data_IF_728960130366
#
_entry.id   IF_728960130366
#
_cell.length_a   1.000
_cell.length_b   1.000
_cell.length_c   1.000
_cell.angle_alpha   90.00
_cell.angle_beta   90.00
_cell.angle_gamma   90.00
#
_symmetry.space_group_name_H-M   'P 1'
#
loop_
_entity.id
_entity.type
_entity.pdbx_description
1 polymer ?
#
# COMPACT_ATOMS: atom_id res chain seq x y z
N UNK A 1 3.49 17.64 -67.05
CA UNK A 1 3.01 17.12 -65.72
C UNK A 1 2.58 18.46 -64.55
N UNK A 2 1.59 18.73 -64.39
CA UNK A 2 1.40 19.88 -63.43
C UNK A 2 1.49 19.40 -61.99
N UNK A 3 2.72 19.97 -61.46
CA UNK A 3 2.50 18.98 -59.65
C UNK A 3 1.93 20.49 -59.45
N UNK A 4 0.78 20.07 -58.59
CA UNK A 4 -0.21 21.22 -57.48
C UNK A 4 0.47 20.77 -56.35
N UNK A 5 1.19 21.82 -55.95
CA UNK A 5 1.83 21.94 -54.24
C UNK A 5 0.22 21.81 -53.63
N UNK A 6 -0.13 21.18 -52.56
CA UNK A 6 -0.61 20.53 -51.64
C UNK A 6 -0.41 21.57 -50.44
N UNK A 7 -1.18 22.84 -50.61
CA UNK A 7 -1.47 23.83 -49.20
C UNK A 7 -1.09 23.44 -48.22
N UNK A 8 0.01 23.14 -47.34
CA UNK A 8 -0.21 22.96 -45.51
C UNK A 8 -0.22 23.88 -45.42
N UNK A 9 -1.90 24.20 -44.54
CA UNK A 9 -2.54 25.17 -44.01
C UNK A 9 -1.73 24.87 -42.36
N UNK A 10 -0.52 25.52 -42.53
CA UNK A 10 0.09 26.05 -40.64
C UNK A 10 -0.97 26.60 -39.97
N UNK A 11 -2.04 26.17 -39.10
CA UNK A 11 -2.63 26.45 -38.38
C UNK A 11 -1.79 26.56 -37.06
N UNK A 12 -1.34 27.62 -37.24
CA UNK A 12 -0.63 28.61 -36.16
C UNK A 12 -1.86 29.34 -35.42
N UNK A 13 -2.62 28.74 -34.76
CA UNK A 13 -3.61 29.17 -33.94
C UNK A 13 -2.26 29.34 -32.62
N UNK A 14 -2.19 30.29 -32.05
CA UNK A 14 -1.02 30.41 -30.79
C UNK A 14 -1.68 29.51 -29.81
N UNK A 15 -2.11 28.81 -29.86
CA UNK A 15 -3.10 27.75 -28.72
C UNK A 15 -2.02 27.51 -28.02
N UNK A 16 -1.77 27.40 -26.48
CA UNK A 16 -0.84 26.96 -25.58
C UNK A 16 -1.34 25.49 -25.37
N UNK A 17 -0.34 24.36 -25.67
CA UNK A 17 -0.35 23.15 -25.97
C UNK A 17 0.03 22.49 -24.86
N UNK A 18 -0.65 21.13 -24.24
CA UNK A 18 0.08 20.37 -23.46
C UNK A 18 -0.22 19.03 -23.90
N UNK A 19 1.40 18.70 -23.86
CA UNK A 19 2.05 17.18 -24.26
C UNK A 19 1.81 16.69 -22.70
N UNK A 20 1.02 15.39 -22.92
CA UNK A 20 0.76 14.50 -21.53
C UNK A 20 1.45 12.67 -21.74
N UNK A 21 2.30 12.47 -20.70
CA UNK A 21 3.00 11.21 -21.27
C UNK A 21 2.33 10.44 -19.81
N UNK A 22 1.63 9.31 -20.43
CA UNK A 22 1.44 8.38 -19.13
C UNK A 22 3.06 7.10 -19.68
N UNK A 23 3.15 6.73 -18.64
CA UNK A 23 4.58 5.63 -18.25
C UNK A 23 3.66 5.01 -17.06
N UNK A 24 4.05 3.78 -17.25
CA UNK A 24 2.87 2.33 -16.73
C UNK A 24 4.20 1.70 -16.56
N UNK A 25 3.82 0.98 -15.36
CA UNK A 25 4.70 -0.39 -14.64
C UNK A 25 3.33 -1.06 -13.87
N UNK A 26 3.93 -2.18 -14.15
CA UNK A 26 3.23 -3.64 -13.45
C UNK A 26 4.43 -4.09 -12.04
N UNK A 27 4.05 -3.74 -10.53
CA UNK A 27 4.80 -4.17 -9.43
C UNK A 27 6.07 -3.84 -9.65
N UNK A 28 6.30 -2.44 -10.14
CA UNK A 28 7.38 -1.59 -10.59
C UNK A 28 7.95 -2.60 -11.84
N UNK A 29 7.94 -3.15 -12.59
CA UNK A 29 8.51 -3.43 -13.96
C UNK A 29 7.47 -2.91 -15.29
N UNK A 30 8.19 -3.01 -16.24
CA UNK A 30 7.07 -2.86 -17.40
C UNK A 30 7.01 -4.54 -18.02
N UNK A 31 6.04 -4.16 -18.66
CA UNK A 31 5.10 -5.24 -18.91
C UNK A 31 4.66 -4.86 -20.12
N UNK A 32 4.87 -6.20 -21.70
CA UNK A 32 4.48 -5.88 -23.06
C UNK A 32 2.42 -6.03 -22.83
N UNK A 33 2.17 -6.22 -21.57
CA UNK A 33 0.47 -6.36 -21.70
C UNK A 33 0.02 -5.04 -22.43
N UNK A 34 -0.75 -4.65 -22.87
CA UNK A 34 -1.60 -3.77 -23.06
C UNK A 34 -2.30 -2.97 -21.60
N UNK A 35 -2.08 -1.25 -21.77
CA UNK A 35 -3.00 -0.79 -20.48
C UNK A 35 -3.33 0.35 -20.78
N UNK A 36 -4.64 0.89 -20.19
CA UNK A 36 -5.42 1.95 -20.46
C UNK A 36 -5.20 2.23 -19.05
N UNK A 37 -5.19 4.05 -19.28
CA UNK A 37 -5.66 5.04 -18.34
C UNK A 37 -6.75 5.80 -18.27
N UNK A 38 -8.16 5.88 -17.90
CA UNK A 38 -8.58 6.96 -18.02
C UNK A 38 -8.22 8.32 -17.30
N UNK A 39 -8.52 9.39 -17.88
CA UNK A 39 -8.65 10.89 -16.91
C UNK A 39 -9.71 11.34 -16.99
N UNK A 40 -10.19 11.11 -15.80
CA UNK A 40 -11.50 11.44 -15.31
C UNK A 40 -11.73 12.66 -14.71
N UNK A 41 -12.41 13.77 -14.84
CA UNK A 41 -13.29 15.06 -14.01
C UNK A 41 -13.30 14.61 -12.53
N UNK A 42 -12.68 14.87 -11.62
CA UNK A 42 -12.40 14.17 -10.28
C UNK A 42 -13.51 14.63 -9.04
N UNK A 43 -14.61 15.32 -9.95
CA UNK A 43 -15.76 15.32 -8.98
C UNK A 43 -17.28 14.89 -9.65
N UNK A 44 -17.37 14.63 -10.92
CA UNK A 44 -18.16 14.20 -12.15
C UNK A 44 -18.16 12.95 -12.06
N UNK A 45 -16.47 12.49 -12.60
CA UNK A 45 -16.40 11.10 -12.75
C UNK A 45 -16.65 11.26 -14.48
N UNK A 46 -16.69 12.15 -14.84
CA UNK A 46 -16.92 12.15 -16.97
C UNK A 46 -15.65 12.32 -16.88
N UNK A 47 -15.59 11.18 -18.05
CA UNK A 47 -14.35 10.48 -19.25
C UNK A 47 -14.10 11.97 -19.73
N UNK A 48 -13.16 12.64 -19.51
CA UNK A 48 -12.12 13.15 -20.63
C UNK A 48 -11.03 13.16 -21.74
N UNK A 49 -10.24 11.97 -21.20
CA UNK A 49 -9.59 11.16 -22.18
C UNK A 49 -9.10 10.27 -21.87
N UNK A 50 -9.04 9.35 -22.91
CA UNK A 50 -8.45 7.97 -22.82
C UNK A 50 -6.89 7.54 -23.15
N UNK A 51 -6.09 6.97 -22.28
CA UNK A 51 -4.57 6.91 -22.88
C UNK A 51 -4.64 5.07 -23.45
N UNK A 52 -3.96 4.64 -23.57
CA UNK A 52 -3.81 3.30 -24.39
C UNK A 52 -2.55 3.04 -24.69
N UNK A 53 -2.15 2.81 -24.05
CA UNK A 53 -0.37 2.27 -24.14
C UNK A 53 -0.14 0.43 -24.66
N UNK A 54 -0.23 0.83 -25.72
CA UNK A 54 -0.28 -0.69 -26.74
C UNK A 54 0.98 -1.47 -26.68
N UNK A 55 1.89 -1.00 -26.23
CA UNK A 55 3.37 -1.66 -25.86
C UNK A 55 3.12 -1.90 -24.42
N UNK A 56 2.26 -1.75 -23.45
CA UNK A 56 2.31 -1.88 -22.13
C UNK A 56 2.92 -0.74 -21.12
N UNK A 57 3.16 0.29 -21.87
CA UNK A 57 4.57 0.82 -21.21
C UNK A 57 4.34 2.23 -20.89
N UNK A 58 3.97 3.00 -22.52
CA UNK A 58 3.80 4.37 -22.67
C UNK A 58 2.67 4.58 -23.51
N UNK A 59 1.98 5.98 -22.88
CA UNK A 59 1.17 6.62 -24.17
C UNK A 59 1.49 7.97 -24.22
N UNK A 60 1.25 8.83 -25.37
CA UNK A 60 1.32 9.89 -25.12
C UNK A 60 0.12 10.92 -26.39
N UNK A 61 0.07 11.65 -25.45
CA UNK A 61 -1.21 12.67 -26.56
C UNK A 61 -1.22 14.65 -26.29
N UNK A 62 -1.35 15.11 -26.79
CA UNK A 62 -1.62 16.58 -26.99
C UNK A 62 -2.85 16.76 -26.66
N UNK A 63 -3.10 18.17 -25.66
CA UNK A 63 -4.33 18.45 -25.77
C UNK A 63 -3.96 20.16 -25.69
N UNK A 64 -4.95 21.09 -26.11
CA UNK A 64 -4.78 22.30 -25.66
C UNK A 64 -4.93 22.61 -24.21
N UNK A 65 -3.94 23.68 -23.80
CA UNK A 65 -3.73 24.11 -22.36
C UNK A 65 -5.06 24.33 -21.35
N UNK A 66 -6.07 24.86 -21.88
CA UNK A 66 -7.33 25.43 -21.32
C UNK A 66 -8.15 24.35 -21.38
N UNK A 67 -8.16 23.05 -22.11
CA UNK A 67 -8.59 21.75 -21.93
C UNK A 67 -8.35 20.47 -20.34
N UNK A 68 -7.16 20.83 -20.24
CA UNK A 68 -6.13 20.02 -19.47
C UNK A 68 -5.53 20.78 -18.08
N UNK A 69 -5.48 22.25 -18.63
CA UNK A 69 -4.71 22.68 -16.86
C UNK A 69 -5.57 22.64 -15.94
N UNK A 70 -5.32 22.12 -15.09
CA UNK A 70 -6.32 21.89 -13.58
C UNK A 70 -5.82 20.12 -12.73
N UNK A 71 -7.01 19.86 -11.62
CA UNK A 71 -6.56 19.11 -11.02
C UNK A 71 -7.36 17.92 -11.64
N UNK A 72 -6.99 16.38 -12.08
CA UNK A 72 -7.87 14.96 -12.84
C UNK A 72 -7.71 14.02 -11.52
N UNK A 73 -8.57 12.89 -11.65
CA UNK A 73 -8.22 11.68 -11.72
C UNK A 73 -7.99 10.84 -12.90
N UNK A 74 -6.60 10.47 -12.59
CA UNK A 74 -6.22 9.19 -13.38
C UNK A 74 -6.48 7.38 -12.87
N UNK A 75 -6.71 6.95 -13.84
CA UNK A 75 -7.62 5.85 -13.19
C UNK A 75 -6.94 4.58 -14.41
N UNK A 76 -5.40 4.02 -14.03
CA UNK A 76 -4.98 2.89 -14.77
C UNK A 76 -5.32 1.57 -15.16
N UNK A 77 -5.36 0.93 -15.58
CA UNK A 77 -6.47 -0.52 -15.89
C UNK A 77 -5.24 -1.37 -16.45
N UNK A 78 -5.15 -2.55 -16.11
CA UNK A 78 -4.48 -3.88 -16.65
C UNK A 78 -5.38 -4.71 -16.63
N UNK A 79 -6.18 -5.53 -17.41
CA UNK A 79 -6.53 -6.39 -17.90
C UNK A 79 -6.00 -7.86 -17.96
N UNK A 80 -5.06 -7.86 -17.75
CA UNK A 80 -4.25 -9.23 -17.62
C UNK A 80 -3.95 -9.69 -16.43
N UNK A 81 -4.58 -11.01 -16.33
CA UNK A 81 -4.84 -11.52 -14.73
C UNK A 81 -3.36 -11.80 -14.10
N UNK A 82 -3.39 -11.47 -12.74
CA UNK A 82 -4.60 -11.01 -12.13
C UNK A 82 -4.63 -9.18 -12.30
N UNK A 83 -5.95 -9.24 -12.77
CA UNK A 83 -6.26 -7.46 -13.04
C UNK A 83 -5.81 -6.64 -12.05
N UNK A 84 -5.10 -5.80 -12.44
CA UNK A 84 -4.93 -4.48 -11.79
C UNK A 84 -5.18 -3.22 -11.96
N UNK A 85 -5.37 -2.26 -10.78
CA UNK A 85 -5.77 -0.99 -10.85
C UNK A 85 -4.99 -0.08 -10.16
N UNK A 86 -4.72 1.46 -10.33
CA UNK A 86 -3.81 2.37 -9.66
C UNK A 86 -4.93 3.56 -10.09
N UNK A 87 -5.43 4.69 -9.23
CA UNK A 87 -5.50 5.79 -9.65
C UNK A 87 -4.55 6.66 -8.65
N UNK A 88 -4.59 8.06 -8.85
CA UNK A 88 -4.08 9.53 -8.66
C UNK A 88 -4.94 10.87 -8.92
N UNK A 89 -4.51 10.89 -8.07
CA UNK A 89 -5.26 12.69 -8.19
C UNK A 89 -4.08 13.43 -8.95
N UNK A 90 -3.61 13.80 -10.03
CA UNK A 90 -2.67 14.56 -10.57
C UNK A 90 -3.03 16.47 -10.96
N UNK A 91 -2.30 17.53 -10.91
CA UNK A 91 -2.45 18.64 -11.55
C UNK A 91 -1.79 18.37 -12.77
N UNK A 92 -2.30 19.59 -13.56
CA UNK A 92 -1.64 19.84 -15.06
C UNK A 92 -1.34 20.98 -15.45
N UNK A 93 -0.01 21.72 -15.53
CA UNK A 93 0.35 23.04 -15.67
C UNK A 93 1.41 23.36 -16.67
N UNK A 94 1.47 22.11 -17.58
CA UNK A 94 2.77 22.14 -18.37
C UNK A 94 2.64 20.80 -18.97
N UNK A 95 3.71 20.42 -20.11
CA UNK A 95 4.07 18.78 -20.42
C UNK A 95 4.54 17.87 -19.45
N UNK A 96 3.97 17.14 -19.07
CA UNK A 96 4.38 16.50 -17.94
C UNK A 96 4.29 15.29 -18.44
N UNK A 97 5.04 14.44 -17.68
CA UNK A 97 4.97 12.87 -17.35
C UNK A 97 4.63 11.97 -16.50
N UNK A 98 3.45 11.52 -16.24
CA UNK A 98 2.68 10.69 -14.86
C UNK A 98 3.23 8.99 -15.37
N UNK A 99 3.75 8.49 -14.32
CA UNK A 99 4.45 7.47 -13.92
C UNK A 99 3.52 6.74 -12.60
N UNK A 100 2.52 5.68 -13.46
CA UNK A 100 1.85 5.42 -12.64
C UNK A 100 2.16 3.69 -12.50
N UNK A 101 2.01 3.43 -11.25
CA UNK A 101 2.60 1.62 -11.17
C UNK A 101 1.31 0.68 -10.59
N UNK A 102 0.97 0.11 -11.48
CA UNK A 102 -0.07 -0.82 -10.95
C UNK A 102 0.10 -1.95 -10.18
N UNK A 103 0.40 -1.87 -9.16
CA UNK A 103 0.48 -2.64 -8.01
C UNK A 103 -1.01 -3.02 -7.10
N UNK A 104 -1.20 -4.13 -6.30
CA UNK A 104 -2.53 -4.61 -5.93
C UNK A 104 -2.14 -3.99 -4.19
N UNK A 105 -1.30 -2.86 -3.88
CA UNK A 105 -1.02 -2.78 -2.64
C UNK A 105 -0.21 -4.22 -1.61
N UNK A 106 -0.05 -5.30 -2.35
CA UNK A 106 0.57 -6.48 -1.65
C UNK A 106 1.98 -6.49 -1.74
N UNK A 107 2.52 -5.24 -2.64
CA UNK A 107 4.10 -5.04 -2.88
C UNK A 107 4.42 -3.53 -2.82
N UNK A 108 5.53 -3.25 -1.85
CA UNK A 108 6.39 -1.80 -2.09
C UNK A 108 5.96 -1.17 -3.14
N UNK A 109 5.46 0.25 -3.67
CA UNK A 109 5.46 0.91 -4.52
C UNK A 109 6.78 1.24 -5.43
N UNK A 110 6.74 1.88 -6.44
CA UNK A 110 7.51 1.93 -7.45
C UNK A 110 9.30 2.70 -6.81
N UNK A 111 10.04 2.54 -7.31
CA UNK A 111 11.39 2.54 -6.43
C UNK A 111 12.56 1.66 -6.72
N UNK A 112 14.02 2.66 -6.39
CA UNK A 112 14.98 1.39 -6.34
C UNK A 112 14.80 0.30 -5.12
N UNK A 113 15.24 -0.94 -6.28
CA UNK A 113 15.28 -2.03 -5.08
C UNK A 113 15.85 -1.84 -4.02
N UNK A 114 15.09 -2.02 -2.65
CA UNK A 114 16.41 -2.24 -1.24
C UNK A 114 16.24 -3.45 -0.69
N UNK A 115 17.18 -3.90 0.58
CA UNK A 115 17.23 -4.73 1.19
C UNK A 115 17.09 -4.53 2.90
N UNK A 116 16.45 -4.34 3.95
CA UNK A 116 16.81 -4.16 5.59
C UNK A 116 16.25 -5.23 6.06
N UNK A 117 17.30 -5.83 6.88
CA UNK A 117 17.49 -6.73 7.60
C UNK A 117 16.88 -6.42 8.80
N UNK A 118 15.81 -6.83 9.24
CA UNK A 118 15.04 -6.71 10.51
C UNK A 118 15.02 -7.61 11.23
N UNK A 119 15.04 -7.09 12.60
CA UNK A 119 15.02 -8.62 13.65
C UNK A 119 14.08 -7.90 15.11
N UNK A 120 13.38 -8.86 15.16
CA UNK A 120 12.42 -8.36 16.46
C UNK A 120 12.52 -9.21 17.80
N UNK A 121 12.84 -8.89 18.78
CA UNK A 121 12.72 -9.19 20.27
C UNK A 121 11.48 -9.42 21.10
N UNK A 122 10.85 -10.12 21.59
CA UNK A 122 10.06 -9.76 23.16
C UNK A 122 10.44 -10.92 23.78
N UNK A 123 10.99 -9.86 24.99
CA UNK A 123 11.09 -10.05 26.28
C UNK A 123 12.84 -10.87 26.31
N UNK A 124 13.35 -10.42 25.77
CA UNK A 124 14.86 -10.49 24.68
C UNK A 124 14.99 -11.88 24.44
N UNK A 125 13.77 -12.84 23.36
CA UNK A 125 14.03 -13.96 23.06
C UNK A 125 13.34 -13.30 21.40
N UNK A 126 13.97 -14.25 20.07
CA UNK A 126 13.41 -14.09 18.64
C UNK A 126 11.95 -14.03 18.55
N UNK A 127 11.09 -13.15 18.18
CA UNK A 127 9.89 -12.97 18.09
C UNK A 127 9.25 -12.66 16.81
N UNK A 128 8.20 -13.54 16.17
CA UNK A 128 7.48 -13.28 14.84
C UNK A 128 6.55 -12.06 15.24
N UNK A 129 6.71 -11.09 14.31
CA UNK A 129 6.22 -9.59 14.48
C UNK A 129 5.98 -9.43 13.09
N UNK A 130 5.03 -8.87 12.93
CA UNK A 130 4.84 -8.16 11.37
C UNK A 130 5.71 -6.75 11.54
N UNK A 131 6.00 -6.53 10.58
CA UNK A 131 7.12 -5.23 10.54
C UNK A 131 6.80 -4.67 9.20
N UNK A 132 6.92 -3.12 8.83
CA UNK A 132 6.18 -2.62 7.91
C UNK A 132 7.27 -1.20 8.10
N UNK A 133 8.20 -0.84 6.85
CA UNK A 133 8.94 0.28 6.87
C UNK A 133 8.02 1.27 5.71
N UNK A 134 8.16 2.23 5.93
CA UNK A 134 8.16 3.44 5.67
C UNK A 134 9.23 4.45 5.30
N UNK A 135 8.63 5.38 4.28
CA UNK A 135 9.80 6.50 3.85
C UNK A 135 8.95 7.54 3.41
N UNK A 136 9.72 8.51 4.17
CA UNK A 136 9.99 9.85 3.73
C UNK A 136 10.20 10.54 2.50
N UNK A 137 9.96 10.61 1.68
CA UNK A 137 10.73 11.02 0.21
C UNK A 137 11.37 12.29 0.41
N UNK A 138 11.86 12.59 -0.36
CA UNK A 138 12.75 14.25 -0.47
C UNK A 138 11.64 15.43 -0.35
N UNK A 139 10.76 14.91 -1.10
CA UNK A 139 9.24 15.85 -1.26
C UNK A 139 8.60 16.22 0.15
N UNK A 140 8.69 14.98 1.09
CA UNK A 140 8.22 15.30 2.60
C UNK A 140 6.92 14.24 2.60
N UNK A 141 6.82 13.88 1.50
CA UNK A 141 5.34 13.07 1.49
C UNK A 141 6.36 11.56 1.92
N UNK A 142 4.59 10.50 2.56
CA UNK A 142 4.90 9.19 2.68
C UNK A 142 4.81 8.43 2.29
N UNK A 143 5.12 7.08 2.35
CA UNK A 143 4.77 6.07 1.83
C UNK A 143 5.32 4.68 2.33
N UNK A 144 4.37 3.23 2.05
CA UNK A 144 5.01 2.07 2.55
C UNK A 144 5.96 1.91 1.31
N UNK A 145 7.30 1.62 2.23
CA UNK A 145 8.50 1.09 1.47
C UNK A 145 8.81 -0.63 0.89
N UNK A 146 8.26 -1.09 2.10
CA UNK A 146 7.85 -2.58 2.21
C UNK A 146 7.51 -3.04 3.47
N UNK A 147 7.05 -4.55 3.65
CA UNK A 147 6.52 -5.21 4.83
C UNK A 147 6.95 -6.45 4.82
N UNK A 148 7.09 -7.10 5.95
CA UNK A 148 7.26 -8.65 6.02
C UNK A 148 6.54 -9.44 7.57
N UNK A 149 6.73 -10.24 7.63
CA UNK A 149 7.10 -10.80 9.00
C UNK A 149 8.26 -11.54 9.44
N UNK A 150 8.63 -11.37 10.86
CA UNK A 150 9.93 -11.91 11.14
C UNK A 150 9.53 -13.16 11.87
N UNK A 151 9.21 -13.98 10.75
CA UNK A 151 9.55 -15.89 11.08
C UNK A 151 10.75 -16.46 11.45
N UNK A 152 10.57 -16.44 12.71
CA UNK A 152 11.73 -16.96 14.03
C UNK A 152 12.69 -16.20 13.92
N UNK A 153 11.89 -14.56 14.33
CA UNK A 153 12.47 -12.96 14.83
C UNK A 153 13.26 -12.57 14.27
N UNK A 154 13.37 -12.77 12.47
CA UNK A 154 14.22 -11.93 11.69
C UNK A 154 13.30 -12.32 10.39
N UNK A 155 13.74 -11.35 9.68
CA UNK A 155 13.64 -11.09 7.97
C UNK A 155 14.37 -10.43 7.17
N UNK A 156 14.83 -10.34 5.93
CA UNK A 156 15.12 -9.24 5.25
C UNK A 156 13.90 -9.18 4.47
N UNK A 157 13.49 -7.88 4.64
CA UNK A 157 12.95 -6.93 3.89
C UNK A 157 13.07 -6.75 2.70
N UNK A 158 12.27 -7.02 1.72
CA UNK A 158 12.59 -6.55 0.60
C UNK A 158 12.14 -4.96 0.45
N UNK A 159 12.50 -4.07 -0.40
CA UNK A 159 11.90 -2.60 0.24
C UNK A 159 11.88 -2.18 -1.38
N UNK A 160 11.16 -0.79 -1.78
CA UNK A 160 11.47 0.07 -2.64
C UNK A 160 11.34 1.35 -2.31
N UNK A 161 12.58 2.14 -2.42
CA UNK A 161 12.98 3.66 -2.03
C UNK A 161 13.16 4.18 -2.75
N UNK A 162 12.94 5.67 -2.71
CA UNK A 162 13.36 6.84 -3.31
C UNK A 162 14.32 6.90 -3.04
N UNK A 163 15.89 6.98 -4.31
CA UNK A 163 17.29 6.90 -3.61
C UNK A 163 17.82 8.04 -2.86
N UNK A 164 16.88 8.79 -2.44
CA UNK A 164 17.44 9.86 -1.08
C UNK A 164 16.40 9.85 -0.30
N UNK A 165 15.29 8.73 0.01
CA UNK A 165 14.28 9.00 1.21
C UNK A 165 14.92 8.42 2.36
N UNK A 166 14.08 8.66 3.77
CA UNK A 166 14.62 8.19 4.52
C UNK A 166 13.52 6.98 5.27
N UNK A 167 14.07 5.99 5.46
CA UNK A 167 13.30 5.21 5.79
C UNK A 167 13.56 4.91 7.65
N UNK A 168 12.01 4.66 8.15
CA UNK A 168 11.81 4.31 8.99
C UNK A 168 10.83 2.80 9.38
N UNK A 169 11.16 1.70 10.36
CA UNK A 169 10.46 0.36 9.85
C UNK A 169 9.84 0.65 11.46
N UNK A 170 8.65 -0.18 11.47
CA UNK A 170 8.06 -0.25 13.24
C UNK A 170 7.19 -1.60 12.88
N UNK A 171 8.05 -2.67 14.06
CA UNK A 171 7.42 -3.76 14.45
C UNK A 171 5.92 -3.54 15.22
N UNK A 172 5.14 -4.63 14.67
CA UNK A 172 3.81 -4.68 15.13
C UNK A 172 2.93 -5.98 16.28
N UNK A 173 2.40 -5.80 16.87
CA UNK A 173 1.86 -7.17 18.08
C UNK A 173 0.53 -7.46 17.36
N UNK A 174 0.29 -8.64 17.28
CA UNK A 174 -0.78 -9.01 16.82
C UNK A 174 -2.15 -8.42 17.95
N UNK A 175 -2.95 -7.77 17.70
CA UNK A 175 -3.55 -6.61 18.10
C UNK A 175 -5.20 -7.74 18.54
N UNK A 176 -5.51 -8.56 17.79
CA UNK A 176 -6.71 -9.90 18.19
C UNK A 176 -7.88 -9.29 17.86
N UNK A 177 -8.59 -10.24 17.90
CA UNK A 177 -10.11 -10.01 17.67
C UNK A 177 -11.07 -8.95 18.70
N UNK A 178 -11.92 -8.54 18.81
CA UNK A 178 -12.63 -7.51 19.66
C UNK A 178 -13.47 -8.60 20.51
N UNK A 179 -13.81 -8.64 21.63
CA UNK A 179 -14.46 -9.68 21.94
C UNK A 179 -16.20 -9.41 21.38
N UNK A 180 -16.77 -10.41 21.48
CA UNK A 180 -18.51 -9.98 20.42
C UNK A 180 -18.82 -11.33 21.67
N UNK A 181 -20.17 -11.01 22.08
CA UNK A 181 -21.00 -12.11 22.56
C UNK A 181 -20.86 -13.38 21.56
N UNK A 182 -21.25 -14.27 22.31
CA UNK A 182 -21.17 -16.14 21.88
C UNK A 182 -20.03 -15.40 20.39
N UNK A 183 -19.23 -14.83 19.91
CA UNK A 183 -18.55 -15.70 19.01
C UNK A 183 -17.87 -17.20 19.29
N UNK A 184 -17.92 -17.93 18.21
CA UNK A 184 -16.88 -19.19 18.14
C UNK A 184 -15.72 -18.42 17.81
N UNK A 185 -14.63 -19.51 18.67
CA UNK A 185 -13.42 -19.28 18.55
C UNK A 185 -12.67 -20.49 18.98
N UNK A 186 -11.35 -19.95 17.77
CA UNK A 186 -10.50 -21.61 18.22
C UNK A 186 -9.31 -21.21 18.50
N UNK A 187 -8.63 -22.66 19.01
CA UNK A 187 -7.14 -22.63 19.33
C UNK A 187 -6.22 -21.46 18.74
N UNK A 188 -5.52 -20.69 19.51
CA UNK A 188 -4.84 -19.41 18.99
C UNK A 188 -5.57 -18.55 18.78
N UNK A 189 -7.00 -18.17 18.77
CA UNK A 189 -7.43 -16.74 18.63
C UNK A 189 -6.61 -16.18 19.76
N UNK A 190 -6.58 -14.82 19.19
CA UNK A 190 -6.38 -14.02 20.37
C UNK A 190 -7.67 -12.91 20.33
N UNK A 191 -7.80 -12.96 21.82
CA UNK A 191 -8.88 -12.08 21.97
C UNK A 191 -8.82 -10.54 22.52
N UNK A 192 -9.18 -9.34 22.10
CA UNK A 192 -9.03 -8.21 22.89
C UNK A 192 -10.43 -8.10 23.64
N UNK A 193 -10.39 -7.44 24.79
CA UNK A 193 -11.23 -6.55 26.04
C UNK A 193 -12.16 -5.43 24.71
N UNK A 194 -12.99 -5.29 24.60
CA UNK A 194 -13.70 -3.73 24.11
C UNK A 194 -12.88 -2.64 24.87
N UNK A 195 -12.41 -2.20 26.09
CA UNK A 195 -11.60 -1.61 26.61
C UNK A 195 -10.55 -2.01 26.94
N UNK A 196 -9.69 -1.39 26.52
CA UNK A 196 -8.27 -2.31 26.08
C UNK A 196 -7.58 -2.04 27.38
N UNK A 197 -6.77 -3.02 28.56
CA UNK A 197 -5.99 -2.56 29.86
C UNK A 197 -4.76 -3.34 29.69
N UNK A 198 -4.23 -3.72 28.59
CA UNK A 198 -2.93 -4.07 28.32
C UNK A 198 -2.52 -5.12 28.01
N UNK A 199 -3.78 -6.08 28.10
CA UNK A 199 -3.82 -7.67 27.71
C UNK A 199 -4.91 -8.63 26.89
N UNK A 200 -4.31 -9.21 26.31
CA UNK A 200 -4.71 -9.86 25.17
C UNK A 200 -4.90 -11.52 25.56
N UNK A 201 -6.24 -11.87 25.44
CA UNK A 201 -6.54 -13.40 25.90
C UNK A 201 -6.22 -14.80 24.63
N UNK A 202 -5.31 -15.40 24.66
CA UNK A 202 -4.78 -16.52 23.48
C UNK A 202 -6.25 -17.34 24.25
N UNK A 203 -6.90 -17.93 23.10
CA UNK A 203 -7.47 -19.23 23.36
C UNK A 203 -6.22 -20.19 23.11
N UNK A 204 -7.07 -20.95 24.25
CA UNK A 204 -6.02 -22.21 24.25
C UNK A 204 -7.21 -23.53 24.17
N UNK A 205 -8.57 -23.07 24.13
CA UNK A 205 -9.71 -24.31 23.91
C UNK A 205 -10.65 -23.94 23.49
N UNK A 206 -10.64 -24.71 22.17
CA UNK A 206 -12.21 -23.98 21.18
C UNK A 206 -13.60 -23.92 22.00
N UNK A 207 -14.16 -23.40 21.47
CA UNK A 207 -15.70 -22.87 21.94
C UNK A 207 -16.02 -21.83 21.45
N UNK A 208 -17.30 -21.09 22.81
CA UNK A 208 -17.85 -20.05 22.95
C UNK A 208 -17.66 -19.29 23.52
N UNK A 209 -17.19 -17.51 23.20
CA UNK A 209 -17.22 -16.56 24.30
C UNK A 209 -18.62 -16.54 25.02
N UNK A 210 -18.35 -15.83 26.37
CA UNK A 210 -19.82 -15.67 27.07
C UNK A 210 -20.79 -14.29 26.22
N UNK A 211 -21.97 -14.84 26.45
CA UNK A 211 -23.06 -13.93 26.12
C UNK A 211 -22.96 -12.51 26.63
N UNK A 212 -21.51 -12.42 27.77
CA UNK A 212 -21.92 -10.87 28.10
C UNK A 212 -20.22 -10.82 28.47
N UNK A 213 -19.72 -9.84 28.15
CA UNK A 213 -18.21 -9.51 28.45
C UNK A 213 -17.63 -9.68 29.87
N UNK A 214 -16.84 -10.65 29.95
CA UNK A 214 -16.39 -11.21 31.20
C UNK A 214 -15.63 -9.80 32.12
N UNK A 215 -15.81 -9.76 33.28
CA UNK A 215 -14.20 -9.07 33.82
C UNK A 215 -12.77 -10.08 33.43
N UNK A 216 -11.92 -8.97 32.92
CA UNK A 216 -10.65 -9.22 32.25
C UNK A 216 -9.78 -9.86 33.21
N UNK A 217 -9.00 -10.70 33.22
CA UNK A 217 -7.85 -10.95 34.44
C UNK A 217 -6.44 -10.53 33.73
N UNK A 218 -5.76 -10.27 34.66
CA UNK A 218 -4.42 -10.16 34.19
C UNK A 218 -2.84 -11.09 34.56
N UNK A 219 -2.01 -10.62 34.69
CA UNK A 219 -0.94 -12.23 34.69
C UNK A 219 -0.72 -12.49 35.66
N UNK A 220 -1.47 -12.07 37.06
CA UNK A 220 -1.41 -13.18 38.62
C UNK A 220 -2.24 -14.20 37.75
N UNK A 221 -2.91 -14.40 37.02
CA UNK A 221 -3.71 -15.61 36.79
C UNK A 221 -2.97 -16.63 36.36
N UNK A 222 -2.24 -17.49 36.63
CA UNK A 222 -1.33 -19.04 35.95
C UNK A 222 -2.22 -19.92 34.81
N UNK A 223 -2.20 -19.78 34.08
CA UNK A 223 -2.34 -20.94 33.07
C UNK A 223 -3.90 -20.70 32.55
N UNK A 224 -4.40 -21.64 31.64
CA UNK A 224 -6.00 -21.01 30.97
C UNK A 224 -6.93 -20.70 31.56
N UNK A 225 -7.62 -20.18 31.90
CA UNK A 225 -9.04 -19.31 32.60
C UNK A 225 -10.75 -19.60 31.93
N UNK A 226 -11.57 -20.16 32.12
CA UNK A 226 -13.00 -20.10 31.58
C UNK A 226 -13.43 -18.96 30.97
N UNK A 227 -13.78 -18.88 29.69
CA UNK A 227 -13.73 -17.86 28.93
C UNK A 227 -15.49 -18.48 28.24
N UNK A 228 -16.78 -17.92 28.79
CA UNK A 228 -17.46 -18.75 27.98
C UNK A 228 -17.43 -20.62 28.72
N UNK A 229 -17.52 -21.12 27.04
CA UNK A 229 -17.41 -22.55 27.05
C UNK A 229 -15.66 -22.32 26.50
N UNK A 230 -15.05 -21.67 26.21
CA UNK A 230 -13.97 -21.50 25.79
C UNK A 230 -12.74 -21.80 26.80
N UNK A 231 -11.62 -21.79 27.21
CA UNK A 231 -10.69 -21.57 27.87
C UNK A 231 -9.77 -20.77 27.18
N UNK A 232 -9.00 -19.79 28.02
CA UNK A 232 -7.62 -18.89 27.41
C UNK A 232 -6.70 -18.40 28.17
N UNK A 233 -5.78 -18.16 27.81
CA UNK A 233 -4.80 -17.62 28.57
C UNK A 233 -4.80 -16.00 28.51
N UNK A 234 -4.19 -15.35 29.51
CA UNK A 234 -3.21 -14.45 29.24
C UNK A 234 -2.02 -13.55 28.61
N UNK A 235 -2.43 -12.94 27.86
CA UNK A 235 -1.38 -12.46 27.39
C UNK A 235 -0.64 -11.20 26.92
N UNK A 236 0.52 -10.86 27.32
CA UNK A 236 0.96 -9.32 27.62
C UNK A 236 0.89 -8.92 25.72
N UNK A 237 0.13 -7.79 25.49
CA UNK A 237 0.04 -7.29 24.36
C UNK A 237 1.46 -5.91 24.12
N UNK A 238 2.57 -6.20 23.45
CA UNK A 238 3.71 -5.05 23.07
C UNK A 238 3.54 -4.22 22.56
N UNK A 239 3.42 -2.81 22.80
CA UNK A 239 2.95 -1.14 21.74
C UNK A 239 4.21 -1.52 20.49
N UNK A 240 3.58 -1.31 19.48
CA UNK A 240 4.73 -0.96 18.29
C UNK A 240 5.55 -0.19 18.51
N UNK A 241 6.97 -0.89 17.74
CA UNK A 241 7.87 0.00 17.95
C UNK A 241 8.44 0.21 16.69
N UNK A 242 8.94 1.67 16.76
CA UNK A 242 9.20 2.12 15.84
C UNK A 242 10.69 2.22 16.30
N UNK A 243 11.83 2.58 14.54
CA UNK A 243 13.07 2.69 14.39
C UNK A 243 13.31 3.67 12.97
N UNK A 244 14.06 4.80 13.33
CA UNK A 244 14.41 5.52 11.97
C UNK A 244 14.82 6.91 12.27
N UNK A 245 16.07 7.31 11.45
CA UNK A 245 15.79 6.87 9.75
C UNK A 245 17.20 6.17 10.19
N UNK A 246 16.66 4.81 9.06
CA UNK A 246 17.74 3.78 9.38
C UNK A 246 18.12 3.78 7.52
N UNK A 247 19.84 3.40 7.30
CA UNK A 247 20.57 3.16 6.23
C UNK A 247 19.87 1.59 5.52
N UNK A 248 19.47 2.03 4.35
CA UNK A 248 18.96 0.55 3.54
C UNK A 248 19.87 -0.04 2.24
N UNK A 249 20.05 -1.08 2.35
CA UNK A 249 21.01 -1.37 1.10
C UNK A 249 20.35 -1.57 -0.47
N UNK A 250 20.61 -0.69 -0.92
CA UNK A 250 20.24 -0.90 -2.27
C UNK A 250 20.95 -1.62 -3.56
N UNK A 251 19.45 -2.29 -4.06
CA UNK A 251 20.23 -3.56 -4.92
C UNK A 251 20.10 -3.23 -6.42
#
# INVERSE_FOLDING_TARGET
>A
MVVVPVPVISLSLGVALRKITISLTRDGKQTANSKSVLMLNPGALTLSAVFVAADGVNAVQRFVASAVDGQWLLTALDTAVPKRAASRYPAISEDVTFALDLNDGSGSGGGVPATLAAVVKVDGLPAARQVVAVEQVASGEWRVAGYGVTAGGSVALDLRVAGSGQVYVMALDTWGTVFQPNLGVAVGTLIRPTVFLGWLYRVTQAGQLPTTEPAWWDDSMQGPQPLGTARAEVVRYYAPQGRGPIPVEVT
#
